data_IF_973559192681
#
_entry.id   IF_973559192681
#
_cell.length_a   1.000
_cell.length_b   1.000
_cell.length_c   1.000
_cell.angle_alpha   90.00
_cell.angle_beta   90.00
_cell.angle_gamma   90.00
#
_symmetry.space_group_name_H-M   'P 1'
#
loop_
_entity.id
_entity.type
_entity.pdbx_description
1 polymer ?
#
# COMPACT_ATOMS: atom_id res chain seq x y z
N UNK A 1 24.35 9.84 -23.41
CA UNK A 1 23.43 10.99 -22.99
C UNK A 1 22.20 10.90 -22.81
N UNK A 2 21.35 10.42 -21.89
CA UNK A 2 21.10 10.57 -20.40
C UNK A 2 20.65 9.47 -19.65
N UNK A 3 21.59 9.18 -18.29
CA UNK A 3 21.42 8.66 -17.38
C UNK A 3 19.93 8.95 -16.75
N UNK A 4 18.85 7.97 -16.14
CA UNK A 4 18.42 7.96 -15.11
C UNK A 4 18.22 7.42 -14.14
N UNK A 5 18.70 7.87 -13.28
CA UNK A 5 19.31 7.10 -11.46
C UNK A 5 17.50 7.13 -10.99
N UNK A 6 17.20 5.62 -10.95
CA UNK A 6 16.22 5.65 -10.05
C UNK A 6 16.17 5.79 -8.59
N UNK A 7 16.33 7.17 -8.28
CA UNK A 7 16.39 7.18 -6.93
C UNK A 7 15.12 6.87 -5.51
N UNK A 8 15.75 5.49 -5.17
CA UNK A 8 14.42 5.29 -4.18
C UNK A 8 14.75 6.20 -3.17
N UNK A 9 13.69 6.84 -3.01
CA UNK A 9 13.51 8.01 -1.98
C UNK A 9 12.87 7.36 -0.74
N UNK A 10 14.35 6.95 -0.08
CA UNK A 10 13.83 6.42 1.61
C UNK A 10 14.14 7.67 2.57
N UNK A 11 13.79 8.92 2.54
CA UNK A 11 14.20 10.29 3.56
C UNK A 11 12.79 11.03 3.48
N UNK A 12 11.68 10.70 3.36
CA UNK A 12 10.23 11.38 3.23
C UNK A 12 9.60 10.28 3.84
N UNK A 13 8.99 10.53 5.50
CA UNK A 13 8.03 10.07 5.79
C UNK A 13 6.49 9.55 5.40
N UNK A 14 6.39 8.61 4.79
CA UNK A 14 5.30 8.13 4.28
C UNK A 14 3.96 9.60 4.05
N UNK A 15 3.44 9.73 5.55
CA UNK A 15 2.94 10.62 5.97
C UNK A 15 3.85 11.49 7.34
N UNK A 16 3.40 12.53 7.34
CA UNK A 16 3.88 13.23 8.38
C UNK A 16 2.88 13.32 9.96
N UNK A 17 2.12 13.14 9.47
CA UNK A 17 0.71 13.10 10.91
C UNK A 17 -0.47 11.84 10.21
N UNK A 18 -1.12 11.88 11.46
CA UNK A 18 -2.58 10.94 11.34
C UNK A 18 -3.56 11.72 10.73
N UNK A 19 -3.35 12.85 10.95
CA UNK A 19 -4.93 13.89 10.59
C UNK A 19 -4.28 13.79 8.67
N UNK A 20 -3.03 13.83 8.39
CA UNK A 20 -2.61 13.64 6.93
C UNK A 20 -3.25 12.18 6.00
N UNK A 21 -3.55 11.20 6.72
CA UNK A 21 -3.81 9.89 6.57
C UNK A 21 -5.01 10.05 5.34
N UNK A 22 -5.96 10.30 6.20
CA UNK A 22 -7.54 10.50 5.86
C UNK A 22 -7.85 11.37 4.68
N UNK A 23 -7.45 12.38 4.89
CA UNK A 23 -7.71 13.66 3.27
C UNK A 23 -6.72 12.56 1.92
N UNK A 24 -5.49 12.17 2.59
CA UNK A 24 -4.96 11.92 1.42
C UNK A 24 -5.32 10.25 0.46
N UNK A 25 -5.89 9.24 1.56
CA UNK A 25 -6.61 8.39 1.05
C UNK A 25 -7.81 8.87 0.46
N UNK A 26 -8.76 9.75 1.31
CA UNK A 26 -10.16 9.94 0.08
C UNK A 26 -9.65 10.71 -0.83
N UNK A 27 -8.87 11.83 -1.11
CA UNK A 27 -8.26 12.15 -2.64
C UNK A 27 -8.65 10.41 -3.72
N UNK A 28 -7.95 9.39 -3.12
CA UNK A 28 -7.88 8.41 -4.18
C UNK A 28 -9.15 7.78 -4.02
N UNK A 29 -10.51 7.64 -3.56
CA UNK A 29 -11.88 7.59 -3.45
C UNK A 29 -12.18 7.01 -2.15
N UNK A 30 -10.84 6.64 -1.38
CA UNK A 30 -11.41 5.58 -0.34
C UNK A 30 -11.04 6.46 1.51
N UNK A 31 -12.83 5.74 1.49
CA UNK A 31 -13.30 6.50 3.13
C UNK A 31 -12.59 5.88 4.08
N UNK A 32 -11.78 6.21 5.31
CA UNK A 32 -11.01 6.18 6.32
C UNK A 32 -11.51 6.37 7.43
N UNK A 33 -11.14 5.81 8.65
CA UNK A 33 -11.01 6.61 10.07
C UNK A 33 -10.15 6.75 10.60
N UNK A 34 -10.29 7.66 11.58
CA UNK A 34 -9.10 7.49 12.79
C UNK A 34 -8.33 6.54 12.97
N UNK A 35 -9.16 5.19 13.16
CA UNK A 35 -8.51 4.07 13.93
C UNK A 35 -7.48 3.57 12.70
N UNK A 36 -8.04 3.39 11.44
CA UNK A 36 -7.22 3.24 10.33
C UNK A 36 -6.39 3.70 10.00
N UNK A 37 -6.58 5.43 9.68
CA UNK A 37 -5.31 6.53 9.44
C UNK A 37 -4.41 6.45 10.41
N UNK A 38 -4.60 5.94 11.79
CA UNK A 38 -3.56 5.59 12.92
C UNK A 38 -3.08 4.54 12.37
N UNK A 39 -3.69 3.08 12.10
CA UNK A 39 -2.68 2.40 11.76
C UNK A 39 -1.85 2.35 10.56
N UNK A 40 -2.24 2.69 8.96
CA UNK A 40 -1.28 2.91 7.90
C UNK A 40 -0.24 4.04 8.86
N UNK A 41 -0.42 5.54 9.25
CA UNK A 41 0.77 6.00 9.69
C UNK A 41 1.15 4.85 10.46
N UNK A 42 1.08 4.39 11.41
CA UNK A 42 2.16 3.43 12.33
C UNK A 42 3.34 2.84 11.57
N UNK A 43 2.17 2.01 10.55
CA UNK A 43 2.68 0.57 10.15
C UNK A 43 3.98 1.52 8.87
N UNK A 44 3.80 2.58 8.26
CA UNK A 44 4.17 2.47 7.62
C UNK A 44 5.68 4.07 8.07
N UNK A 45 5.37 4.52 9.03
CA UNK A 45 6.59 5.09 10.12
C UNK A 45 7.35 4.08 10.56
N UNK A 46 6.65 2.77 11.20
CA UNK A 46 7.61 1.68 11.77
C UNK A 46 8.44 0.65 10.60
N UNK A 47 7.67 0.26 9.67
CA UNK A 47 8.21 0.00 8.43
C UNK A 47 7.91 -2.06 8.53
N UNK A 48 6.22 -1.79 8.56
CA UNK A 48 5.72 -3.02 9.22
C UNK A 48 4.32 -3.14 8.42
N UNK A 49 4.15 -4.56 8.21
CA UNK A 49 3.54 -4.90 6.97
C UNK A 49 1.82 -4.61 7.92
N UNK A 50 0.72 -4.20 7.01
CA UNK A 50 -0.70 -4.43 6.87
C UNK A 50 -1.36 -5.76 6.76
N UNK A 51 -2.28 -6.62 7.63
CA UNK A 51 -2.97 -7.73 7.33
C UNK A 51 -4.41 -6.95 7.28
N UNK A 52 -5.51 -6.72 6.07
CA UNK A 52 -6.18 -6.27 6.38
C UNK A 52 -7.04 -7.56 6.47
N UNK A 53 -8.22 -7.58 7.66
CA UNK A 53 -9.52 -8.61 7.55
C UNK A 53 -10.50 -8.28 7.90
N UNK A 54 -11.52 -8.84 7.15
CA UNK A 54 -13.17 -8.75 7.31
C UNK A 54 -13.80 -9.21 6.40
N UNK A 55 -15.22 -9.17 6.27
CA UNK A 55 -16.64 -9.49 5.31
C UNK A 55 -15.61 -9.19 3.70
N UNK A 56 -16.09 -10.32 2.79
CA UNK A 56 -16.29 -9.56 1.42
C UNK A 56 -16.63 -8.06 0.60
N UNK A 57 -16.32 -7.59 0.57
CA UNK A 57 -16.66 -6.08 0.11
C UNK A 57 -16.69 -4.92 1.00
N UNK A 58 -15.75 -5.21 1.94
CA UNK A 58 -15.71 -4.18 3.00
C UNK A 58 -13.94 -3.21 2.83
N UNK A 59 -14.06 -3.09 1.11
CA UNK A 59 -12.73 -2.24 0.78
C UNK A 59 -11.73 -2.73 1.09
N UNK A 60 -11.28 -3.96 1.75
CA UNK A 60 -9.46 -4.48 1.73
C UNK A 60 -8.64 -4.30 0.82
N UNK A 61 -8.84 -4.76 -0.44
CA UNK A 61 -8.41 -4.67 -1.74
C UNK A 61 -7.93 -2.97 -2.21
N UNK A 62 -9.20 -2.22 -2.03
CA UNK A 62 -9.39 -0.84 -2.40
C UNK A 62 -8.28 -0.01 -1.25
N UNK A 63 -7.91 -0.54 0.10
CA UNK A 63 -6.87 -0.09 0.68
C UNK A 63 -5.71 -0.14 0.13
N UNK A 64 -5.10 -1.05 -0.34
CA UNK A 64 -3.90 -1.40 -0.77
C UNK A 64 -3.53 -0.74 -2.27
N UNK A 65 -4.63 -0.41 -3.15
CA UNK A 65 -4.93 0.30 -4.12
C UNK A 65 -4.42 1.75 -3.94
N UNK A 66 -5.27 2.80 -3.05
CA UNK A 66 -5.68 3.70 -2.45
C UNK A 66 -4.02 4.19 -1.77
N UNK A 67 -3.52 3.16 -0.84
CA UNK A 67 -2.17 3.47 -0.15
C UNK A 67 -1.43 3.72 -1.07
N UNK A 68 -1.36 2.91 -2.05
CA UNK A 68 -0.19 2.80 -3.37
C UNK A 68 -0.03 4.05 -4.15
N UNK A 69 -1.57 4.54 -4.46
CA UNK A 69 -1.60 6.07 -5.29
C UNK A 69 -1.51 6.99 -4.21
N UNK A 70 -1.96 6.63 -2.88
CA UNK A 70 -1.64 8.25 -2.36
C UNK A 70 -0.20 8.34 -2.23
N UNK A 71 0.74 6.82 -2.00
CA UNK A 71 2.01 7.23 -1.83
C UNK A 71 2.60 7.33 -2.85
N UNK A 72 2.53 7.96 -3.76
CA UNK A 72 3.34 7.43 -5.55
C UNK A 72 3.86 5.97 -5.55
N UNK A 73 3.42 5.22 -5.66
CA UNK A 73 3.83 3.88 -5.06
C UNK A 73 3.15 2.90 -5.98
N UNK A 74 4.73 1.84 -6.46
CA UNK A 74 3.95 0.47 -7.59
C UNK A 74 2.85 -0.15 -6.86
N UNK A 75 1.67 -0.49 -7.03
CA UNK A 75 1.19 -1.50 -6.43
C UNK A 75 1.66 -2.80 -7.13
N UNK A 76 1.81 -3.83 -6.34
CA UNK A 76 2.36 -4.93 -7.27
C UNK A 76 1.14 -6.02 -6.60
N UNK A 77 0.58 -6.97 -7.19
CA UNK A 77 -0.61 -7.61 -7.14
C UNK A 77 -0.55 -9.08 -7.16
N UNK A 78 -0.25 -10.00 -6.08
CA UNK A 78 -0.13 -11.19 -5.78
C UNK A 78 -1.29 -12.15 -5.91
N UNK A 79 -1.46 -12.97 -6.84
CA UNK A 79 -3.28 -13.76 -6.11
C UNK A 79 -2.71 -15.01 -5.56
N UNK A 80 -3.27 -14.93 -4.25
CA UNK A 80 -2.81 -16.29 -3.82
C UNK A 80 -3.92 -17.69 -4.59
N UNK A 81 -3.63 -18.52 -4.91
CA UNK A 81 -4.31 -19.60 -5.19
C UNK A 81 -4.11 -21.21 -4.78
N UNK A 82 -4.85 -21.95 -5.11
CA UNK A 82 -4.26 -23.02 -4.47
C UNK A 82 -3.44 -23.90 -5.53
N UNK A 83 -2.21 -24.20 -5.19
CA UNK A 83 -1.34 -24.19 -6.51
C UNK A 83 -0.39 -23.49 -6.51
N UNK A 84 -0.19 -22.27 -5.89
CA UNK A 84 0.54 -21.16 -6.07
C UNK A 84 2.23 -22.03 -5.25
N UNK A 85 3.33 -21.98 -6.04
CA UNK A 85 4.48 -22.60 -5.64
C UNK A 85 5.47 -21.28 -5.75
N UNK A 86 6.53 -21.28 -5.19
CA UNK A 86 7.68 -20.39 -5.37
C UNK A 86 7.87 -20.27 -6.44
N UNK A 87 8.33 -21.11 -7.58
CA UNK A 87 8.55 -20.67 -8.87
C UNK A 87 7.82 -20.05 -9.90
N UNK A 88 6.54 -20.61 -9.41
CA UNK A 88 5.12 -19.81 -10.41
C UNK A 88 5.73 -18.03 -9.73
N UNK A 89 5.30 -18.07 -8.20
CA UNK A 89 5.45 -16.47 -8.05
C UNK A 89 7.07 -16.13 -7.95
N UNK A 90 7.58 -16.49 -8.06
CA UNK A 90 8.50 -15.73 -8.33
C UNK A 90 9.13 -15.66 -10.11
N UNK A 91 8.90 -16.55 -10.80
CA UNK A 91 9.40 -16.93 -12.38
C UNK A 91 8.30 -16.25 -13.42
N UNK A 92 6.75 -16.73 -12.65
CA UNK A 92 5.94 -16.35 -13.79
C UNK A 92 5.03 -15.00 -13.71
N UNK A 93 5.75 -13.87 -14.05
CA UNK A 93 5.08 -12.65 -14.22
C UNK A 93 3.97 -12.34 -15.53
N UNK A 94 3.06 -12.74 -15.84
CA UNK A 94 2.35 -12.14 -16.66
C UNK A 94 1.11 -12.10 -15.93
#
# INVERSE_FOLDING_TARGET
MTTNTGGVNTDGAAFASIDEVEPRLASQGYVSNRKLATVVFLATRLDKPILAEGPAGVGKTELAKALASALDRQLIRLQCYEGLDEAKALYEWE
#
